data_IF_326289641978
#
_entry.id   IF_326289641978
#
_cell.length_a   1.000
_cell.length_b   1.000
_cell.length_c   1.000
_cell.angle_alpha   90.00
_cell.angle_beta   90.00
_cell.angle_gamma   90.00
#
_symmetry.space_group_name_H-M   'P 1'
#
loop_
_entity.id
_entity.type
_entity.pdbx_description
1 polymer ?
#
# COMPACT_ATOMS: atom_id res chain seq x y z
N UNK A 1 -11.56 -47.23 3.49
CA UNK A 1 -11.57 -46.36 2.67
C UNK A 1 -10.79 -44.62 3.08
N UNK A 2 -9.31 -44.96 2.66
CA UNK A 2 -8.83 -43.53 3.45
C UNK A 2 -9.71 -42.48 2.33
N UNK A 3 -10.14 -41.16 3.66
CA UNK A 3 -10.50 -40.17 3.13
C UNK A 3 -9.32 -39.25 2.16
N UNK A 4 -9.19 -39.15 1.41
CA UNK A 4 -8.50 -38.66 0.48
C UNK A 4 -8.79 -37.25 0.60
N UNK A 5 -8.11 -36.54 1.36
CA UNK A 5 -7.98 -34.77 1.22
C UNK A 5 -7.54 -33.87 -0.15
N UNK A 6 -8.91 -33.34 -0.62
CA UNK A 6 -9.12 -32.90 -2.03
C UNK A 6 -7.75 -31.73 -2.17
N UNK A 7 -6.84 -31.40 -1.36
CA UNK A 7 -5.68 -30.40 -1.49
C UNK A 7 -4.83 -30.47 -2.93
N UNK A 8 -4.84 -29.72 -3.64
CA UNK A 8 -4.07 -29.13 -4.31
C UNK A 8 -2.94 -29.60 -4.26
N UNK A 9 -2.46 -30.12 -5.51
CA UNK A 9 -0.90 -30.41 -5.25
C UNK A 9 0.23 -30.24 -6.41
N UNK A 10 1.35 -29.46 -6.03
CA UNK A 10 2.66 -29.42 -7.21
C UNK A 10 2.84 -30.89 -7.75
N UNK A 11 3.52 -30.62 -8.89
CA UNK A 11 4.51 -32.28 -9.52
C UNK A 11 5.55 -32.50 -8.25
N UNK A 12 5.98 -32.00 -7.23
CA UNK A 12 6.45 -32.28 -5.85
C UNK A 12 5.75 -32.82 -4.74
N UNK A 13 4.76 -32.96 -4.85
CA UNK A 13 3.80 -33.50 -3.96
C UNK A 13 3.58 -32.71 -2.57
N UNK A 14 3.69 -31.37 -2.97
CA UNK A 14 3.93 -29.98 -1.81
C UNK A 14 2.34 -29.75 -2.08
N UNK A 15 1.49 -29.04 -0.91
CA UNK A 15 -0.09 -28.69 -1.21
C UNK A 15 0.26 -27.76 -1.27
N UNK A 16 -0.77 -26.92 -2.20
CA UNK A 16 -0.69 -25.34 -3.06
C UNK A 16 -2.19 -25.01 -2.12
N UNK A 17 -1.71 -23.66 -1.92
CA UNK A 17 -2.79 -22.64 -1.04
C UNK A 17 -3.79 -22.35 -2.06
N UNK A 18 -5.02 -21.60 -1.55
CA UNK A 18 -5.69 -20.95 -1.89
C UNK A 18 -5.46 -19.50 -2.53
N UNK A 19 -5.76 -20.06 -4.58
CA UNK A 19 -4.89 -19.09 -5.27
C UNK A 19 -3.84 -19.74 -6.10
N UNK A 20 -3.21 -20.62 -5.37
CA UNK A 20 -2.47 -21.42 -6.06
C UNK A 20 -2.30 -22.56 -6.62
N UNK A 21 -1.97 -22.50 -8.14
CA UNK A 21 -1.41 -23.17 -9.24
C UNK A 21 -0.48 -23.81 -9.83
N UNK A 22 -0.23 -25.04 -10.42
CA UNK A 22 1.20 -24.91 -11.19
C UNK A 22 0.61 -25.27 -12.62
N UNK A 23 1.73 -24.26 -13.53
CA UNK A 23 1.70 -24.09 -14.77
C UNK A 23 2.31 -25.66 -15.41
N UNK A 24 1.58 -26.04 -16.77
CA UNK A 24 2.42 -26.71 -17.10
C UNK A 24 4.02 -26.68 -17.69
N UNK A 25 4.34 -25.14 -17.80
CA UNK A 25 5.73 -25.11 -17.76
C UNK A 25 7.20 -25.06 -16.53
N UNK A 26 6.17 -25.23 -15.49
CA UNK A 26 6.31 -26.10 -13.98
C UNK A 26 6.83 -24.56 -13.41
N UNK A 27 6.06 -23.35 -14.17
CA UNK A 27 5.74 -22.34 -13.06
C UNK A 27 4.61 -22.23 -12.40
N UNK A 28 4.80 -21.29 -10.88
CA UNK A 28 3.59 -21.67 -10.23
C UNK A 28 3.31 -20.29 -10.18
N UNK A 29 1.69 -20.08 -10.17
CA UNK A 29 0.86 -18.77 -10.21
C UNK A 29 -0.16 -18.87 -9.65
N UNK A 30 -0.21 -17.23 -8.86
CA UNK A 30 -1.00 -17.16 -7.42
C UNK A 30 -2.07 -16.11 -8.27
N UNK A 31 -3.30 -16.65 -8.15
CA UNK A 31 -4.31 -15.47 -8.74
C UNK A 31 -5.09 -14.65 -7.59
N UNK A 32 -5.78 -13.59 -7.97
CA UNK A 32 -6.09 -12.87 -6.88
C UNK A 32 -7.03 -12.14 -7.39
N UNK A 33 -7.92 -11.10 -7.01
CA UNK A 33 -8.88 -10.01 -7.25
C UNK A 33 -8.36 -8.82 -6.36
N UNK A 34 -8.25 -7.95 -7.21
CA UNK A 34 -8.16 -6.13 -7.05
C UNK A 34 -9.40 -5.55 -7.54
N UNK A 35 -10.06 -4.85 -6.97
CA UNK A 35 -10.93 -3.84 -7.15
C UNK A 35 -12.11 -4.45 -8.16
N UNK A 36 -12.78 -6.20 -7.85
CA UNK A 36 -13.16 -6.87 -8.65
C UNK A 36 -12.85 -7.41 -10.09
N UNK A 37 -11.53 -6.76 -10.58
CA UNK A 37 -10.64 -7.62 -11.32
C UNK A 37 -9.45 -8.87 -10.82
N UNK A 38 -9.66 -9.69 -11.49
CA UNK A 38 -8.62 -10.86 -11.53
C UNK A 38 -6.81 -10.57 -11.92
N UNK A 39 -5.91 -10.77 -10.62
CA UNK A 39 -4.86 -10.64 -11.36
C UNK A 39 -3.97 -11.96 -11.19
N UNK A 40 -2.96 -11.88 -11.92
CA UNK A 40 -2.09 -12.89 -11.83
C UNK A 40 -0.78 -12.74 -11.17
N UNK A 41 -0.09 -13.55 -10.10
CA UNK A 41 1.29 -13.42 -10.26
C UNK A 41 2.22 -14.65 -10.61
N UNK A 42 2.80 -14.75 -10.92
CA UNK A 42 4.15 -15.80 -11.60
C UNK A 42 5.15 -15.74 -11.13
N UNK A 43 5.68 -17.20 -10.77
CA UNK A 43 6.94 -17.33 -9.95
C UNK A 43 7.88 -18.70 -10.51
N UNK A 44 9.10 -19.18 -10.71
CA UNK A 44 9.62 -20.56 -10.76
C UNK A 44 9.76 -20.79 -9.47
N UNK A 45 9.88 -20.22 -8.39
CA UNK A 45 10.04 -20.77 -7.08
C UNK A 45 8.39 -20.61 -6.64
N UNK A 46 8.14 -21.57 -5.31
CA UNK A 46 6.81 -21.69 -4.83
C UNK A 46 7.48 -20.93 -3.60
N UNK A 47 8.67 -21.12 -2.65
CA UNK A 47 9.22 -21.24 -1.77
C UNK A 47 10.68 -20.71 -1.79
N UNK A 48 11.30 -19.75 -1.17
CA UNK A 48 12.40 -18.94 -1.13
C UNK A 48 13.78 -19.85 -1.19
N UNK A 49 13.65 -21.47 -0.55
CA UNK A 49 14.68 -22.04 -0.96
C UNK A 49 14.78 -23.23 -2.10
N UNK A 50 13.55 -22.72 -2.65
CA UNK A 50 13.77 -23.73 -3.90
C UNK A 50 14.63 -23.34 -5.08
N UNK A 51 15.39 -24.23 -5.80
CA UNK A 51 16.00 -24.02 -6.75
C UNK A 51 15.55 -23.70 -8.14
N UNK A 52 16.32 -22.45 -8.60
CA UNK A 52 15.58 -22.00 -10.20
C UNK A 52 15.95 -23.27 -11.15
N UNK A 53 14.84 -23.47 -12.38
CA UNK A 53 15.52 -24.50 -13.30
C UNK A 53 16.61 -23.78 -14.02
N UNK A 54 17.20 -24.55 -14.94
CA UNK A 54 18.57 -23.90 -15.54
C UNK A 54 18.05 -22.80 -16.36
N UNK A 55 19.51 -21.60 -16.56
CA UNK A 55 18.55 -20.83 -17.50
C UNK A 55 18.23 -19.67 -17.62
N UNK A 56 17.38 -19.86 -16.03
CA UNK A 56 16.32 -18.45 -15.72
C UNK A 56 16.74 -17.83 -15.16
N UNK A 57 16.09 -16.42 -15.03
CA UNK A 57 16.79 -15.56 -14.06
C UNK A 57 16.37 -15.54 -12.78
N UNK A 58 16.74 -14.88 -11.55
CA UNK A 58 16.52 -14.84 -10.29
C UNK A 58 15.13 -14.47 -9.91
N UNK A 59 14.34 -14.99 -9.42
CA UNK A 59 13.12 -14.53 -9.18
C UNK A 59 12.40 -14.64 -7.24
N UNK A 60 12.14 -14.06 -7.27
CA UNK A 60 11.29 -13.73 -5.69
C UNK A 60 10.23 -14.77 -5.70
N UNK A 61 10.54 -15.84 -4.46
CA UNK A 61 9.28 -17.31 -4.07
C UNK A 61 7.84 -16.35 -4.68
N UNK A 62 6.79 -17.27 -4.54
CA UNK A 62 5.82 -16.72 -5.09
C UNK A 62 4.71 -16.30 -3.64
N UNK A 63 5.26 -17.30 -2.94
CA UNK A 63 4.81 -17.24 -1.00
C UNK A 63 5.18 -15.62 -0.99
N UNK A 64 6.23 -15.56 -1.04
CA UNK A 64 7.17 -13.68 -0.80
C UNK A 64 6.23 -12.65 -1.42
N UNK A 65 6.31 -12.84 -2.81
CA UNK A 65 5.44 -11.97 -3.36
C UNK A 65 4.19 -11.68 -2.53
N UNK A 66 2.75 -13.16 -2.84
CA UNK A 66 1.73 -12.94 -1.93
C UNK A 66 1.91 -12.32 -0.77
N UNK A 67 3.17 -12.69 -0.01
CA UNK A 67 2.71 -11.95 1.60
C UNK A 67 3.22 -10.40 1.52
N UNK A 68 3.77 -10.00 0.66
CA UNK A 68 4.36 -8.65 0.65
C UNK A 68 2.83 -8.23 0.31
N UNK A 69 2.10 -8.18 -0.82
CA UNK A 69 0.87 -8.19 -1.18
C UNK A 69 0.02 -8.26 -0.15
N UNK A 70 0.00 -9.00 0.66
CA UNK A 70 -0.73 -9.48 1.98
C UNK A 70 -0.68 -8.26 2.69
N UNK A 71 0.72 -8.23 3.25
CA UNK A 71 1.10 -7.00 3.70
C UNK A 71 0.73 -5.63 3.06
N UNK A 72 1.07 -5.30 1.90
CA UNK A 72 0.26 -4.03 1.23
C UNK A 72 -1.16 -3.77 0.94
N UNK A 73 -1.93 -4.77 1.47
CA UNK A 73 -3.56 -4.71 1.31
C UNK A 73 -3.90 -4.06 2.51
N UNK A 74 -3.16 -5.26 3.99
CA UNK A 74 -3.32 -5.31 5.33
C UNK A 74 -3.04 -3.56 5.94
N UNK A 75 -2.07 -2.96 5.23
CA UNK A 75 -1.51 -1.60 5.60
C UNK A 75 -2.32 -0.38 4.67
N UNK A 76 -3.85 -1.23 3.87
CA UNK A 76 -4.89 -0.20 3.25
C UNK A 76 -4.24 0.18 2.02
N UNK A 77 -2.47 0.42 2.05
CA UNK A 77 -1.59 1.22 1.13
C UNK A 77 -1.97 0.84 -0.52
N UNK A 78 -2.99 0.93 -0.97
CA UNK A 78 -3.29 1.18 -2.32
C UNK A 78 -3.23 2.35 -2.75
N UNK A 79 -1.82 2.74 -2.86
CA UNK A 79 -1.03 4.44 -3.04
C UNK A 79 -1.63 4.86 -4.22
N UNK A 80 -2.06 3.71 -5.38
CA UNK A 80 -2.67 4.63 -6.15
C UNK A 80 -4.30 5.12 -6.38
N UNK A 81 -4.77 4.96 -5.44
CA UNK A 81 -6.29 5.81 -5.15
C UNK A 81 -6.08 6.51 -3.80
N UNK A 82 -5.77 6.13 -3.00
CA UNK A 82 -5.40 6.45 -2.17
C UNK A 82 -5.39 8.61 -2.03
N UNK A 83 -6.06 9.47 -1.33
CA UNK A 83 -5.91 11.10 -1.03
C UNK A 83 -5.07 11.48 -0.74
N UNK A 84 -4.17 12.46 -0.46
CA UNK A 84 -3.52 13.25 0.22
C UNK A 84 -4.48 13.44 1.56
N UNK A 85 -5.77 13.74 1.75
CA UNK A 85 -6.28 14.10 2.81
C UNK A 85 -6.53 12.71 3.39
N UNK A 86 -7.06 11.51 3.06
CA UNK A 86 -6.72 10.28 3.75
C UNK A 86 -5.95 10.10 4.36
N UNK A 87 -4.33 10.54 3.83
CA UNK A 87 -3.19 9.67 4.27
C UNK A 87 -3.27 10.75 5.56
N UNK A 88 -3.38 11.79 5.44
CA UNK A 88 -2.89 12.73 6.81
C UNK A 88 -4.06 12.22 7.83
N UNK A 89 -5.19 11.57 7.57
CA UNK A 89 -6.22 11.26 8.19
C UNK A 89 -5.75 9.93 9.18
N UNK A 90 -4.96 8.80 8.34
CA UNK A 90 -4.49 7.88 8.98
C UNK A 90 -3.40 8.25 9.80
N UNK A 91 -2.40 9.22 9.39
CA UNK A 91 -1.35 9.24 10.40
C UNK A 91 -1.70 10.40 11.36
N UNK A 92 -2.61 10.87 11.33
CA UNK A 92 -3.08 11.32 12.76
C UNK A 92 -3.96 10.84 13.62
N UNK A 93 -4.70 9.77 13.07
CA UNK A 93 -5.27 8.49 13.36
C UNK A 93 -4.55 7.72 14.37
N UNK A 94 -3.41 7.42 14.13
CA UNK A 94 -1.89 6.90 14.75
C UNK A 94 -1.47 7.68 15.65
N UNK A 95 -0.71 9.12 15.27
CA UNK A 95 0.18 9.88 16.41
C UNK A 95 -0.95 10.66 16.73
N UNK A 96 -2.46 10.50 16.93
CA UNK A 96 -3.25 11.13 17.83
C UNK A 96 -3.56 10.64 19.60
N UNK A 97 -2.99 9.09 18.97
CA UNK A 97 -2.97 8.49 20.08
C UNK A 97 -2.13 8.47 21.80
N UNK A 98 -1.17 9.26 21.21
CA UNK A 98 -0.22 9.50 22.00
C UNK A 98 0.29 11.16 22.52
N UNK A 99 -0.50 12.13 21.60
CA UNK A 99 -0.41 13.84 21.71
C UNK A 99 -1.49 14.50 22.70
N UNK A 100 -1.11 15.12 23.28
CA UNK A 100 -2.11 16.51 24.14
C UNK A 100 -2.91 17.04 23.44
N UNK A 101 -4.12 16.71 24.26
CA UNK A 101 -5.36 17.23 23.83
C UNK A 101 -5.46 18.73 22.63
N UNK A 102 -4.70 19.68 23.74
CA UNK A 102 -4.19 21.11 22.65
C UNK A 102 -3.66 20.92 21.23
N UNK A 103 -2.79 19.94 21.28
CA UNK A 103 -2.22 19.64 19.60
C UNK A 103 -2.97 19.13 18.94
N UNK A 104 -3.76 18.17 19.15
CA UNK A 104 -4.77 17.40 18.93
C UNK A 104 -5.89 18.20 18.03
N UNK A 105 -6.57 19.32 18.71
CA UNK A 105 -7.12 20.74 18.26
C UNK A 105 -6.65 21.63 17.04
N UNK A 106 -5.11 21.48 17.32
CA UNK A 106 -3.92 22.13 16.09
C UNK A 106 -4.54 21.56 14.90
N UNK A 107 -4.06 19.88 15.03
CA UNK A 107 -3.70 19.08 14.03
C UNK A 107 -5.53 18.99 13.24
N UNK A 108 -6.86 19.18 14.03
CA UNK A 108 -7.78 19.15 13.65
C UNK A 108 -8.48 20.31 12.58
N UNK A 109 -7.44 21.35 13.19
CA UNK A 109 -7.52 22.97 12.15
C UNK A 109 -6.82 22.53 10.63
N UNK A 110 -5.20 21.83 11.02
CA UNK A 110 -4.67 21.70 10.03
C UNK A 110 -5.86 21.18 9.18
N UNK A 111 -6.12 19.92 9.73
CA UNK A 111 -6.95 18.86 8.32
C UNK A 111 -8.46 19.53 8.04
N UNK A 112 -9.14 20.57 8.88
CA UNK A 112 -10.20 21.29 8.25
C UNK A 112 -9.54 22.41 7.22
N UNK A 113 -8.28 22.86 7.16
CA UNK A 113 -8.07 23.70 6.32
C UNK A 113 -7.83 22.57 5.32
N UNK A 114 -7.40 21.53 5.02
CA UNK A 114 -6.64 20.75 3.90
C UNK A 114 -7.83 20.13 3.40
N UNK A 115 -9.15 20.14 4.02
CA UNK A 115 -10.24 19.55 3.37
C UNK A 115 -10.69 20.55 2.46
N UNK A 116 -10.18 21.89 1.97
CA UNK A 116 -10.98 22.99 1.50
C UNK A 116 -9.86 23.19 0.24
N UNK A 117 -8.98 22.59 0.37
CA UNK A 117 -7.49 22.58 -0.49
C UNK A 117 -8.12 21.62 -1.74
N UNK A 118 -8.02 22.07 -3.20
CA UNK A 118 -7.85 21.04 -4.55
C UNK A 118 -6.66 20.29 -3.87
N UNK A 119 -5.57 20.36 -3.42
CA UNK A 119 -4.67 19.47 -3.09
C UNK A 119 -5.03 18.13 -2.39
N UNK A 120 -5.63 18.46 -1.24
CA UNK A 120 -6.08 17.53 -0.84
C UNK A 120 -6.80 16.24 -1.36
N UNK A 121 -7.71 16.46 -2.36
CA UNK A 121 -8.72 15.98 -3.27
C UNK A 121 -7.60 14.80 -4.47
N UNK A 122 -6.22 15.47 -4.55
CA UNK A 122 -5.43 14.60 -4.93
C UNK A 122 -4.94 12.81 -5.30
N UNK A 123 -5.43 12.19 -6.08
CA UNK A 123 -4.39 10.79 -5.54
C UNK A 123 -2.70 10.99 -5.09
N UNK A 124 -2.70 10.48 -4.13
CA UNK A 124 -0.91 10.69 -3.96
C UNK A 124 -0.12 10.28 -5.14
N UNK A 125 -0.60 9.25 -5.70
CA UNK A 125 0.59 8.88 -7.05
C UNK A 125 0.36 9.82 -8.35
N UNK A 126 -0.42 11.18 -7.87
CA UNK A 126 -0.47 12.17 -8.99
C UNK A 126 0.35 13.47 -8.10
N UNK A 127 0.42 13.10 -6.78
CA UNK A 127 0.94 14.78 -6.33
C UNK A 127 2.72 14.64 -7.02
N UNK A 128 3.31 15.58 -7.09
CA UNK A 128 4.51 15.92 -7.69
C UNK A 128 4.92 16.89 -6.16
N UNK A 129 6.41 17.32 -6.47
CA UNK A 129 6.84 17.85 -5.54
C UNK A 129 6.83 19.47 -5.96
N UNK A 130 6.30 19.67 -7.14
CA UNK A 130 6.08 21.31 -7.34
C UNK A 130 4.42 21.58 -7.09
N UNK A 131 3.25 20.18 -6.85
CA UNK A 131 1.82 20.79 -6.32
C UNK A 131 2.13 20.58 -5.04
N UNK A 132 3.18 20.55 -4.18
CA UNK A 132 3.03 20.76 -2.50
C UNK A 132 3.87 21.86 -2.52
N UNK A 133 4.82 22.88 -3.66
CA UNK A 133 5.34 24.06 -3.64
C UNK A 133 4.17 24.38 -3.62
N UNK A 134 3.36 24.55 -4.82
CA UNK A 134 2.42 25.43 -5.29
C UNK A 134 1.47 25.88 -3.79
N UNK A 135 0.97 24.26 -3.30
CA UNK A 135 0.05 24.59 -2.33
C UNK A 135 0.33 25.25 -0.96
N UNK A 136 2.04 25.44 -0.31
CA UNK A 136 2.55 26.03 0.06
C UNK A 136 2.48 27.27 -0.11
N UNK A 137 2.96 27.98 -1.47
CA UNK A 137 2.73 29.35 -1.97
C UNK A 137 1.51 30.12 -1.54
N UNK A 138 0.51 28.98 -1.88
CA UNK A 138 -0.83 29.64 -1.70
C UNK A 138 -1.26 29.79 -0.32
N UNK A 139 -0.92 28.85 0.59
CA UNK A 139 -1.35 28.71 1.73
C UNK A 139 -0.66 29.99 2.63
N UNK A 140 0.88 30.50 1.97
CA UNK A 140 1.32 32.06 2.35
C UNK A 140 0.58 32.88 1.96
N UNK A 141 0.64 33.26 0.38
CA UNK A 141 -0.30 34.28 -0.50
C UNK A 141 -1.66 34.89 -0.20
N UNK A 142 -2.84 33.49 -0.72
CA UNK A 142 -3.91 33.95 -0.90
C UNK A 142 -4.84 33.52 0.71
N UNK A 143 -4.39 32.73 1.84
CA UNK A 143 -5.01 32.52 2.73
C UNK A 143 -4.67 33.43 3.84
N UNK A 144 -3.41 34.44 3.33
CA UNK A 144 -2.46 34.77 4.82
C UNK A 144 -2.21 34.42 5.92
N UNK A 145 -1.78 32.85 5.87
CA UNK A 145 -1.49 32.15 6.83
C UNK A 145 -0.32 32.49 7.36
N UNK A 146 0.23 33.07 8.47
CA UNK A 146 1.39 32.89 9.48
C UNK A 146 2.18 31.66 8.96
N UNK A 147 3.76 32.00 9.07
CA UNK A 147 4.86 30.94 8.89
C UNK A 147 4.60 30.03 10.05
N UNK A 148 3.84 30.34 11.60
CA UNK A 148 4.13 29.45 12.29
C UNK A 148 2.95 28.47 11.86
N UNK A 149 1.49 28.68 11.40
CA UNK A 149 0.95 27.62 11.04
C UNK A 149 1.60 26.53 9.92
N UNK A 150 2.41 27.25 9.04
CA UNK A 150 2.64 26.72 8.12
C UNK A 150 4.16 25.68 8.63
N UNK A 151 4.48 25.97 9.47
CA UNK A 151 5.92 24.84 10.36
C UNK A 151 5.27 23.92 10.93
N UNK A 152 3.81 24.34 11.32
CA UNK A 152 3.47 23.42 12.37
C UNK A 152 2.79 22.29 11.77
N UNK A 153 2.02 22.54 10.11
CA UNK A 153 1.59 21.97 8.97
C UNK A 153 2.83 21.03 8.14
N UNK A 154 4.17 21.12 8.59
CA UNK A 154 5.32 21.23 8.19
C UNK A 154 6.19 19.90 9.03
N UNK A 155 6.18 20.62 10.21
CA UNK A 155 7.11 19.54 11.31
C UNK A 155 5.96 19.02 11.99
N UNK A 156 5.12 17.94 11.15
CA UNK A 156 4.85 16.47 11.47
C UNK A 156 5.95 15.61 11.58
N UNK A 157 6.76 15.27 12.62
CA UNK A 157 8.01 14.85 13.21
C UNK A 157 7.69 13.88 13.86
#
# INVERSE_FOLDING_TARGET
MKKVSTKRRDSKGRILQNGESQMSDGRYRYFYYVGGKQKNLYSWKLEKNDRLPAGKRECVALREREKELQLQNLQGVNPEKMTVLELVERYLAIKDLSVKKTTKAGHQTVLNVLKKEKFAQMEISKVKVSDAKLFLIKLQQEDGKSYSTIHISSGVY
#
